data_IF_668838961828
#
_entry.id   IF_668838961828
#
_cell.length_a   1.000
_cell.length_b   1.000
_cell.length_c   1.000
_cell.angle_alpha   90.00
_cell.angle_beta   90.00
_cell.angle_gamma   90.00
#
_symmetry.space_group_name_H-M   'P 1'
#
loop_
_entity.id
_entity.type
_entity.pdbx_description
1 polymer ?
#
# COMPACT_ATOMS: atom_id res chain seq x y z
N UNK A 1 4.93 17.27 -11.78
CA UNK A 1 5.05 17.08 -10.12
C UNK A 1 4.33 15.56 -10.41
N UNK A 2 4.81 14.43 -9.44
CA UNK A 2 3.98 13.63 -9.43
C UNK A 2 3.26 13.84 -8.59
N UNK A 3 1.71 13.73 -8.25
CA UNK A 3 0.87 13.59 -7.62
C UNK A 3 1.07 12.34 -6.69
N UNK A 4 1.41 13.48 -5.07
CA UNK A 4 1.70 12.35 -4.18
C UNK A 4 0.38 12.00 -3.26
N UNK A 5 0.41 10.78 -3.50
CA UNK A 5 -1.11 10.13 -2.69
C UNK A 5 -1.66 10.96 -1.60
N UNK A 6 -1.07 11.30 -1.14
CA UNK A 6 -1.61 12.37 0.19
C UNK A 6 -1.78 11.38 1.47
N UNK A 7 -2.78 11.77 2.28
CA UNK A 7 -3.18 11.16 3.19
C UNK A 7 -4.45 10.59 2.97
N UNK A 8 -5.16 9.12 2.32
CA UNK A 8 -6.01 8.71 1.81
C UNK A 8 -6.50 7.47 2.48
N UNK A 9 -7.80 7.04 3.07
CA UNK A 9 -8.46 6.27 3.15
C UNK A 9 -9.40 5.50 2.10
N UNK A 10 -9.39 4.07 2.26
CA UNK A 10 -9.98 3.17 2.01
C UNK A 10 -10.76 2.16 2.41
N UNK A 11 -12.36 1.69 1.89
CA UNK A 11 -12.79 0.18 2.82
C UNK A 11 -12.08 -0.79 1.80
N UNK A 12 -12.16 -2.23 2.76
CA UNK A 12 -12.04 -3.44 1.96
C UNK A 12 -12.28 -4.31 2.82
N UNK A 13 -13.19 -5.19 2.73
CA UNK A 13 -14.13 -5.96 3.15
C UNK A 13 -14.08 -5.63 4.99
N UNK A 14 -15.49 -4.55 4.64
CA UNK A 14 -15.73 -3.93 5.84
C UNK A 14 -14.75 -3.47 7.17
N UNK A 15 -14.00 -3.61 6.28
CA UNK A 15 -12.64 -2.26 7.46
C UNK A 15 -12.30 -1.29 6.80
N UNK A 16 -11.77 -0.42 7.40
CA UNK A 16 -11.34 1.27 7.03
C UNK A 16 -9.64 1.04 6.96
N UNK A 17 -8.72 1.17 5.89
CA UNK A 17 -7.59 1.80 6.26
C UNK A 17 -7.20 3.27 5.23
N UNK A 18 -6.35 3.60 6.57
CA UNK A 18 -5.61 4.88 6.58
C UNK A 18 -4.09 4.38 5.92
N UNK A 19 -4.12 5.59 4.70
CA UNK A 19 -2.87 5.45 4.21
C UNK A 19 -1.96 6.78 4.71
N UNK A 20 -0.94 6.86 5.05
CA UNK A 20 -0.32 7.46 5.22
C UNK A 20 1.04 8.32 5.08
N UNK A 21 1.82 9.44 4.46
CA UNK A 21 2.62 9.37 3.58
C UNK A 21 4.11 9.60 5.51
N UNK A 22 4.83 8.49 4.33
CA UNK A 22 5.87 8.30 5.66
C UNK A 22 7.28 8.72 5.16
N UNK A 23 7.27 8.45 3.50
CA UNK A 23 8.42 9.29 3.29
C UNK A 23 7.93 10.32 2.06
N UNK A 24 8.92 10.47 1.00
CA UNK A 24 9.01 10.77 -0.48
C UNK A 24 8.21 10.16 -0.97
N UNK A 25 8.23 8.73 -1.21
CA UNK A 25 8.19 7.83 -1.76
C UNK A 25 7.38 6.48 -1.48
N UNK A 26 7.08 6.72 -0.13
CA UNK A 26 6.61 5.60 0.70
C UNK A 26 5.38 6.06 1.52
N UNK A 27 4.84 4.77 2.21
CA UNK A 27 2.79 5.51 2.73
C UNK A 27 2.67 4.02 3.40
N UNK A 28 2.50 4.57 5.02
CA UNK A 28 2.20 3.43 5.39
C UNK A 28 0.69 2.95 5.18
N UNK A 29 0.20 1.36 5.13
CA UNK A 29 -1.13 0.82 5.20
C UNK A 29 -1.85 0.65 6.51
N UNK A 30 -2.01 1.33 7.17
CA UNK A 30 -2.62 1.34 8.45
C UNK A 30 -3.90 1.04 8.75
N UNK A 31 -4.93 -0.13 9.22
CA UNK A 31 -6.24 -0.17 9.80
C UNK A 31 -6.66 0.79 10.39
N UNK A 32 -7.58 1.62 10.54
CA UNK A 32 -8.18 2.78 11.06
C UNK A 32 -8.59 1.89 12.46
N UNK A 33 -9.26 1.07 12.64
CA UNK A 33 -10.18 0.38 13.84
C UNK A 33 -9.44 -0.48 14.45
N UNK A 34 -8.08 -1.44 14.10
CA UNK A 34 -7.41 -1.64 15.10
C UNK A 34 -5.89 -0.96 15.46
N UNK A 35 -5.44 0.06 14.36
CA UNK A 35 -4.30 0.85 14.73
C UNK A 35 -3.13 -0.07 13.86
N UNK A 36 -3.14 -1.26 13.47
CA UNK A 36 -2.51 -2.31 13.26
C UNK A 36 -1.98 -1.76 11.71
N UNK A 37 -0.46 -1.84 11.82
CA UNK A 37 0.04 -1.66 10.48
C UNK A 37 0.29 -2.98 9.38
N UNK A 38 -0.54 -2.24 8.39
CA UNK A 38 -0.14 -3.93 7.80
C UNK A 38 1.03 -3.56 6.50
N UNK A 39 1.74 -2.71 6.61
CA UNK A 39 2.94 -2.89 5.39
C UNK A 39 2.92 -1.63 5.25
N UNK A 40 3.21 -1.13 3.97
CA UNK A 40 3.66 -0.01 2.99
C UNK A 40 3.41 -0.12 1.27
N UNK A 41 2.58 0.94 1.32
CA UNK A 41 2.81 1.23 -0.39
C UNK A 41 4.24 2.11 -0.74
N UNK A 42 5.00 1.53 -1.65
CA UNK A 42 5.91 2.34 -2.15
C UNK A 42 6.20 2.60 -3.90
N UNK A 43 6.18 3.73 -4.26
CA UNK A 43 6.99 4.18 -5.26
C UNK A 43 7.44 4.06 -6.23
N UNK A 44 7.75 2.86 -7.07
CA UNK A 44 8.85 2.10 -7.18
C UNK A 44 9.71 2.54 -8.74
N UNK A 45 8.69 3.56 -9.17
CA UNK A 45 9.24 4.03 -10.70
C UNK A 45 7.97 4.98 -10.76
N UNK A 46 8.16 6.53 -10.72
CA UNK A 46 7.57 7.64 -11.42
C UNK A 46 7.06 7.80 -12.30
N UNK A 47 8.05 6.85 -13.29
CA UNK A 47 7.58 6.99 -14.70
C UNK A 47 7.58 5.32 -15.16
N UNK A 48 6.58 4.32 -15.17
CA UNK A 48 6.50 3.30 -15.45
C UNK A 48 6.43 3.06 -17.30
N UNK A 49 6.85 1.88 -17.97
CA UNK A 49 6.97 1.99 -18.98
C UNK A 49 5.74 2.77 -20.03
N UNK A 50 4.90 2.93 -19.69
CA UNK A 50 3.63 4.16 -20.70
C UNK A 50 3.36 5.46 -19.73
N UNK A 51 4.73 5.70 -18.89
CA UNK A 51 4.39 7.07 -18.63
C UNK A 51 3.42 7.29 -17.00
N UNK A 52 3.26 5.91 -16.67
CA UNK A 52 2.12 6.10 -15.12
C UNK A 52 2.86 5.41 -13.99
N UNK A 53 2.93 5.98 -12.95
CA UNK A 53 3.82 5.58 -11.51
C UNK A 53 3.23 4.12 -11.30
N UNK A 54 4.29 3.50 -11.16
CA UNK A 54 4.43 2.15 -10.63
C UNK A 54 4.54 1.98 -9.26
N UNK A 55 3.72 1.35 -8.26
CA UNK A 55 3.78 1.14 -6.90
C UNK A 55 3.94 -0.07 -6.37
N UNK A 56 4.23 -0.43 -5.89
CA UNK A 56 4.49 -1.64 -4.70
C UNK A 56 3.87 -1.84 -3.25
N UNK A 57 3.46 -2.96 -2.56
CA UNK A 57 3.19 -3.13 -1.80
C UNK A 57 4.34 -4.11 -0.97
N UNK A 58 4.98 -3.29 0.35
CA UNK A 58 6.03 -4.27 1.07
C UNK A 58 5.42 -4.48 2.10
N UNK A 59 5.69 -5.98 2.67
CA UNK A 59 4.85 -6.59 4.48
C UNK A 59 6.08 -6.02 4.90
N UNK A 60 5.56 -5.46 6.25
CA UNK A 60 6.35 -4.42 7.46
C UNK A 60 7.82 -5.69 7.93
N UNK A 61 7.75 -7.15 7.50
CA UNK A 61 9.30 -7.58 7.88
C UNK A 61 10.04 -7.57 6.30
N UNK A 62 9.15 -7.16 4.93
CA UNK A 62 9.97 -7.66 3.55
C UNK A 62 10.64 -6.34 3.51
N UNK A 63 11.55 -6.72 2.95
CA UNK A 63 12.40 -5.47 2.33
C UNK A 63 12.06 -5.86 0.74
N UNK A 64 11.32 -5.93 0.11
CA UNK A 64 11.20 -6.01 -1.50
C UNK A 64 9.30 -5.91 -1.55
N UNK A 65 9.20 -5.17 -2.65
CA UNK A 65 7.41 -5.40 -2.61
C UNK A 65 7.42 -6.85 -3.70
N UNK A 66 6.20 -7.34 -2.74
CA UNK A 66 5.70 -8.42 -3.25
C UNK A 66 4.65 -8.35 -4.59
N UNK A 67 4.08 -7.57 -4.68
CA UNK A 67 2.66 -7.06 -5.38
C UNK A 67 3.08 -5.59 -5.91
N UNK A 68 3.49 -5.52 -7.62
CA UNK A 68 3.36 -4.01 -8.18
C UNK A 68 2.54 -3.71 -9.23
N UNK A 69 2.32 -2.77 -9.48
CA UNK A 69 1.15 -2.11 -10.48
C UNK A 69 0.97 -0.66 -10.36
N UNK A 70 -0.06 -0.29 -11.37
CA UNK A 70 0.28 1.32 -11.68
C UNK A 70 -1.15 1.46 -10.87
N UNK A 71 -2.25 0.78 -10.13
CA UNK A 71 -3.11 0.92 -9.76
C UNK A 71 -3.02 0.93 -8.25
N UNK A 72 -2.65 1.92 -7.63
CA UNK A 72 -2.02 1.56 -5.97
C UNK A 72 -3.28 1.36 -4.80
N UNK A 73 -4.83 1.41 -5.32
CA UNK A 73 -5.43 1.04 -4.51
C UNK A 73 -5.52 -0.51 -4.51
N UNK A 74 -5.51 -1.10 -5.76
CA UNK A 74 -5.63 -2.88 -5.84
C UNK A 74 -5.01 -3.17 -5.05
N UNK A 75 -3.58 -2.51 -5.38
CA UNK A 75 -2.59 -3.14 -4.83
C UNK A 75 -2.64 -2.96 -2.82
N UNK A 76 -2.81 -2.12 -2.26
CA UNK A 76 -3.18 -2.07 -0.99
C UNK A 76 -4.44 -3.14 -0.21
N UNK A 77 -5.72 -3.43 -1.47
CA UNK A 77 -5.95 -3.94 -1.18
C UNK A 77 -5.57 -5.73 -1.10
N UNK A 78 -4.58 -5.84 -2.13
CA UNK A 78 -3.86 -6.83 -2.22
C UNK A 78 -3.05 -7.17 -1.13
N UNK A 79 -2.08 -6.43 -0.34
CA UNK A 79 -1.46 -6.35 0.48
C UNK A 79 -2.65 -6.38 1.91
N UNK A 80 -3.56 -5.95 2.34
CA UNK A 80 -4.63 -6.25 2.64
C UNK A 80 -4.88 -8.02 2.70
N UNK A 81 -5.57 -8.77 2.08
CA UNK A 81 -5.67 -9.99 1.63
C UNK A 81 -4.64 -10.89 1.95
N UNK A 82 -3.07 -10.41 1.73
CA UNK A 82 -2.39 -11.08 1.56
C UNK A 82 -1.69 -11.17 3.87
N UNK A 83 -1.75 -10.35 4.28
CA UNK A 83 -1.57 -10.33 5.71
C UNK A 83 -2.98 -10.97 6.23
N UNK A 84 -4.29 -10.80 5.91
CA UNK A 84 -5.32 -11.45 6.29
C UNK A 84 -5.34 -12.72 6.38
N UNK A 85 -4.68 -13.75 4.54
CA UNK A 85 -4.36 -14.58 4.87
C UNK A 85 -3.03 -15.71 5.29
N UNK A 86 -2.34 -14.55 5.57
CA UNK A 86 -1.36 -14.65 6.47
C UNK A 86 -1.13 -15.03 8.44
N UNK A 87 -2.61 -14.94 8.58
CA UNK A 87 -3.08 -15.12 10.00
C UNK A 87 -3.64 -16.37 10.48
N UNK A 88 -2.97 -17.13 9.71
CA UNK A 88 -3.49 -18.72 10.03
C UNK A 88 -3.26 -18.49 11.93
N UNK A 89 -4.19 -19.02 12.66
CA UNK A 89 -4.96 -19.26 13.88
C UNK A 89 -3.88 -19.95 15.00
#
# INVERSE_FOLDING_TARGET
>A
MADKIGTRRIEHKDREFEIVPTGPTAWSVTEVLTGVVYGHLVLINMKGEEGSPVYGAVLPDHATPFIDGTDWEDIVRALANQVDSGIDV
#
